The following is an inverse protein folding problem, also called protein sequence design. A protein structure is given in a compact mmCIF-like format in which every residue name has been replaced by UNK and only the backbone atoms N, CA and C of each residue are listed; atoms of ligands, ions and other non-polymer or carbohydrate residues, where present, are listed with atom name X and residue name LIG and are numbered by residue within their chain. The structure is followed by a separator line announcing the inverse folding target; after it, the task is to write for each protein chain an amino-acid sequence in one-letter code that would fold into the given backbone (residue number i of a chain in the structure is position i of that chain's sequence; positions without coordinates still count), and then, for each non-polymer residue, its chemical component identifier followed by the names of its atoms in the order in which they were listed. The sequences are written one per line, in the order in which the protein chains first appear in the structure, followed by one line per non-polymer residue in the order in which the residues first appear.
data_IF_096510262093
#
_entry.id   IF_096510262093
#
_cell.length_a   1.000
_cell.length_b   1.000
_cell.length_c   1.000
_cell.angle_alpha   90.00
_cell.angle_beta   90.00
_cell.angle_gamma   90.00
#
_symmetry.space_group_name_H-M   'P 1'
#
loop_
_entity.id
_entity.type
_entity.pdbx_description
1 polymer ?
#
# COMPACT_ATOMS: atom_id res chain seq x y z
N UNK A 1 16.50 8.60 -35.31
CA UNK A 1 15.59 7.08 -34.50
C UNK A 1 15.30 7.05 -33.28
N UNK A 2 14.03 7.41 -32.70
CA UNK A 2 13.92 7.40 -31.56
C UNK A 2 13.08 6.46 -31.52
N UNK A 3 13.50 5.62 -30.69
CA UNK A 3 12.99 4.17 -30.24
C UNK A 3 11.31 4.63 -29.64
N UNK A 4 10.06 4.04 -29.76
CA UNK A 4 8.96 4.06 -29.10
C UNK A 4 9.32 3.04 -27.79
N UNK A 5 9.46 3.18 -26.96
CA UNK A 5 9.38 2.35 -25.44
C UNK A 5 8.11 1.69 -25.66
N UNK A 6 8.04 0.86 -25.40
CA UNK A 6 6.61 -0.55 -24.72
C UNK A 6 6.06 0.30 -23.85
N UNK A 7 4.82 -0.11 -23.30
CA UNK A 7 4.22 0.25 -22.73
C UNK A 7 4.89 -0.37 -21.05
N UNK A 8 5.17 -1.74 -21.04
CA UNK A 8 5.60 -2.01 -20.06
C UNK A 8 6.97 -2.05 -20.02
N UNK A 9 7.60 -1.28 -20.54
CA UNK A 9 9.00 -0.66 -20.05
C UNK A 9 9.06 0.80 -19.54
N UNK A 10 7.83 1.46 -20.34
CA UNK A 10 7.43 2.75 -19.49
C UNK A 10 7.19 2.78 -18.02
N UNK A 11 6.19 1.91 -17.46
CA UNK A 11 5.85 1.50 -16.34
C UNK A 11 6.93 0.84 -15.59
N UNK A 12 7.77 -0.16 -16.51
CA UNK A 12 8.88 -0.58 -14.97
C UNK A 12 9.67 0.32 -15.20
N UNK A 13 10.26 1.37 -16.01
CA UNK A 13 11.07 2.34 -15.77
C UNK A 13 10.54 3.30 -14.75
N UNK A 14 9.00 4.03 -14.57
CA UNK A 14 8.37 4.40 -13.48
C UNK A 14 8.35 4.23 -11.83
N UNK A 15 8.32 3.05 -11.93
CA UNK A 15 7.79 2.16 -10.38
C UNK A 15 9.73 1.83 -10.01
N UNK A 16 10.35 1.69 -10.92
CA UNK A 16 11.74 1.32 -10.53
C UNK A 16 12.68 2.99 -10.40
N UNK A 17 12.19 4.04 -10.70
CA UNK A 17 12.94 5.14 -10.76
C UNK A 17 12.43 5.44 -8.88
N UNK A 18 11.27 4.93 -8.75
CA UNK A 18 10.40 5.41 -7.57
C UNK A 18 11.22 4.34 -6.02
N UNK A 19 11.22 3.45 -6.32
CA UNK A 19 12.10 2.61 -5.88
C UNK A 19 13.79 2.63 -5.56
N UNK A 20 14.33 3.45 -6.54
CA UNK A 20 15.47 4.00 -6.57
C UNK A 20 15.37 4.98 -5.33
N UNK A 21 14.57 6.08 -5.64
CA UNK A 21 14.61 7.14 -4.67
C UNK A 21 14.09 6.79 -3.88
N UNK A 22 14.35 6.07 -2.71
CA UNK A 22 14.01 5.08 -1.66
C UNK A 22 14.80 4.62 -1.11
N UNK A 23 15.61 4.13 -2.19
CA UNK A 23 16.91 3.82 -1.77
C UNK A 23 17.86 4.70 -1.32
N UNK A 24 17.83 5.29 -2.60
CA UNK A 24 18.67 7.02 -1.71
C UNK A 24 18.66 7.51 -0.65
N UNK A 25 16.83 7.93 -0.44
CA UNK A 25 16.72 8.53 0.92
C UNK A 25 17.21 7.80 1.88
N UNK A 26 16.94 6.59 1.82
CA UNK A 26 17.47 5.50 3.08
C UNK A 26 19.29 5.54 3.50
N UNK A 27 19.59 5.42 2.22
CA UNK A 27 21.20 5.94 2.13
C UNK A 27 21.46 7.13 2.67
N UNK A 28 20.81 8.15 2.34
CA UNK A 28 20.92 9.63 3.04
C UNK A 28 20.81 9.48 4.70
N UNK A 29 19.74 8.92 4.81
CA UNK A 29 19.50 8.99 5.92
C UNK A 29 20.61 8.31 7.10
N UNK A 30 20.84 7.31 6.96
CA UNK A 30 22.21 5.91 6.95
C UNK A 30 23.15 7.11 6.97
N UNK A 31 23.36 8.44 6.36
CA UNK A 31 24.67 8.78 6.11
C UNK A 31 24.76 9.72 7.43
N UNK A 32 23.54 10.33 7.38
CA UNK A 32 23.41 11.72 8.50
C UNK A 32 23.40 11.34 9.54
N UNK A 33 23.53 9.86 10.14
CA UNK A 33 23.53 9.22 11.66
C UNK A 33 24.69 8.59 12.14
N UNK A 34 25.66 8.28 10.66
CA UNK A 34 26.88 7.71 10.90
C UNK A 34 27.67 8.83 12.18
N UNK A 35 27.47 9.69 11.77
CA UNK A 35 29.01 10.54 13.13
C UNK A 35 28.22 10.42 14.51
N UNK A 36 26.56 10.29 14.61
CA UNK A 36 26.47 10.55 15.91
C UNK A 36 26.07 8.55 16.73
N UNK A 37 26.45 7.77 15.66
CA UNK A 37 26.56 6.34 16.04
C UNK A 37 27.92 6.20 17.08
N UNK A 38 28.73 6.97 16.25
CA UNK A 38 30.53 6.73 16.19
C UNK A 38 30.89 7.68 17.65
N UNK A 39 30.29 8.35 18.21
CA UNK A 39 30.20 9.28 19.28
C UNK A 39 30.36 8.47 20.47
N UNK A 40 31.03 8.71 21.47
CA UNK A 40 31.45 7.70 22.82
C UNK A 40 30.32 7.46 23.71
N UNK A 41 29.39 8.09 23.43
CA UNK A 41 27.92 8.28 24.39
C UNK A 41 27.14 7.59 23.48
N UNK A 42 27.56 7.07 22.19
CA UNK A 42 26.36 6.27 21.76
C UNK A 42 26.30 5.09 22.34
N UNK A 43 25.27 3.87 23.02
CA UNK A 43 25.15 2.67 23.76
C UNK A 43 25.40 1.96 22.35
N UNK A 44 25.78 0.54 22.46
CA UNK A 44 26.17 -0.71 21.97
C UNK A 44 24.42 -0.98 21.25
N UNK A 45 23.09 -0.95 21.98
CA UNK A 45 22.17 -0.81 21.49
C UNK A 45 22.03 0.09 20.09
N UNK A 46 22.66 1.25 20.61
CA UNK A 46 22.51 2.00 19.37
C UNK A 46 23.11 1.97 18.12
N UNK A 47 24.68 1.25 18.57
CA UNK A 47 25.11 0.87 17.54
C UNK A 47 24.50 -0.79 16.51
N UNK A 48 24.54 -0.89 17.46
CA UNK A 48 23.53 -2.50 17.04
C UNK A 48 22.53 -2.61 15.87
N UNK A 49 21.71 -1.61 16.12
CA UNK A 49 20.12 -0.80 15.44
C UNK A 49 20.70 -0.05 14.06
N UNK A 50 21.87 0.10 14.53
CA UNK A 50 22.00 1.02 13.07
C UNK A 50 22.70 0.16 12.14
N UNK A 51 23.52 -0.66 12.49
CA UNK A 51 24.10 -2.21 11.93
C UNK A 51 22.88 -2.78 11.19
N UNK A 52 21.83 -2.49 11.99
CA UNK A 52 20.66 -3.40 11.27
C UNK A 52 20.27 -2.41 10.08
N UNK A 53 20.09 -1.47 10.39
CA UNK A 53 19.91 -0.40 9.15
C UNK A 53 21.03 -0.86 7.80
N UNK A 54 22.43 -0.50 7.74
CA UNK A 54 22.96 -0.68 7.17
C UNK A 54 22.96 -1.92 6.64
N UNK A 55 22.79 -3.28 6.90
CA UNK A 55 22.74 -4.60 6.11
C UNK A 55 20.76 -4.76 6.00
N UNK A 56 19.92 -3.80 6.36
CA UNK A 56 19.00 -3.90 5.48
C UNK A 56 18.77 -2.89 4.18
N UNK A 57 19.97 -1.57 4.47
CA UNK A 57 19.92 -0.99 2.78
C UNK A 57 20.93 -2.22 2.06
N UNK A 58 21.69 -2.83 1.99
CA UNK A 58 22.25 -3.34 1.31
C UNK A 58 21.63 -4.76 0.94
N UNK A 59 20.96 -5.35 1.74
CA UNK A 59 19.68 -6.60 1.50
C UNK A 59 19.02 -5.47 0.00
N UNK A 60 18.09 -4.35 0.62
CA UNK A 60 17.53 -3.81 -0.72
C UNK A 60 18.05 -3.58 -1.70
N UNK A 61 19.39 -3.04 -2.12
CA UNK A 61 20.03 -2.52 -3.09
C UNK A 61 20.64 -4.05 -3.47
N UNK A 62 20.63 -5.09 -2.62
CA UNK A 62 20.98 -6.48 -4.23
C UNK A 62 19.47 -6.83 -4.59
N UNK A 63 18.25 -7.04 -4.06
CA UNK A 63 17.08 -7.26 -4.29
C UNK A 63 17.04 -6.42 -5.67
N UNK A 64 16.70 -4.73 -5.46
CA UNK A 64 16.90 -3.50 -6.47
C UNK A 64 17.63 -4.11 -8.11
N UNK A 65 18.81 -4.49 -7.35
CA UNK A 65 19.44 -4.92 -8.91
C UNK A 65 19.23 -6.07 -9.64
N UNK A 66 18.72 -6.71 -8.91
CA UNK A 66 18.21 -8.05 -9.46
C UNK A 66 16.99 -8.02 -10.11
N UNK A 67 16.44 -7.13 -9.48
CA UNK A 67 14.56 -6.65 -9.77
C UNK A 67 14.60 -6.64 -11.27
N UNK A 68 14.21 -7.20 -12.22
CA UNK A 68 13.58 -6.91 -13.71
C UNK A 68 12.02 -6.04 -13.90
N UNK A 69 10.99 -6.45 -13.21
CA UNK A 69 9.64 -6.07 -13.60
C UNK A 69 9.03 -5.40 -11.95
N UNK A 70 7.90 -4.68 -12.26
CA UNK A 70 7.52 -4.16 -11.15
C UNK A 70 7.09 -4.95 -9.60
N UNK A 71 6.85 -6.06 -9.90
CA UNK A 71 6.80 -7.46 -9.04
C UNK A 71 7.73 -7.36 -7.81
N UNK A 72 8.54 -7.32 -8.81
CA UNK A 72 9.44 -7.73 -7.91
C UNK A 72 10.79 -6.57 -7.11
N UNK A 73 9.53 -5.42 -6.90
CA UNK A 73 10.04 -4.58 -6.10
C UNK A 73 9.87 -4.05 -4.60
N UNK A 74 8.59 -4.90 -4.48
CA UNK A 74 7.87 -5.18 -3.01
C UNK A 74 9.19 -5.53 -1.95
N UNK A 75 9.56 -7.10 -2.46
CA UNK A 75 10.64 -6.91 -1.01
C UNK A 75 11.93 -5.75 -1.05
N UNK A 76 11.87 -4.78 -1.97
CA UNK A 76 12.79 -3.53 -1.48
C UNK A 76 11.93 -3.02 -0.38
N UNK A 77 10.97 -2.38 -1.07
CA UNK A 77 10.14 -1.42 0.28
C UNK A 77 9.73 -2.19 1.67
N UNK A 78 9.57 -3.47 1.23
CA UNK A 78 9.94 -4.63 2.80
C UNK A 78 10.87 -4.42 3.50
N UNK A 79 12.10 -4.39 3.08
CA UNK A 79 13.59 -4.37 3.36
C UNK A 79 13.86 -3.00 3.77
N UNK A 80 13.57 -2.04 2.92
CA UNK A 80 14.01 -0.25 3.63
C UNK A 80 12.99 -0.13 3.89
N UNK A 81 11.91 -0.93 4.80
CA UNK A 81 10.25 -0.37 6.03
C UNK A 81 11.33 -0.49 7.17
N UNK A 82 12.21 -1.93 7.16
CA UNK A 82 13.38 -2.42 8.60
C UNK A 82 13.48 -1.93 8.23
N UNK A 83 14.90 -1.59 7.41
CA UNK A 83 15.60 -0.30 7.72
C UNK A 83 15.44 1.20 8.19
N UNK A 84 14.23 1.18 7.84
CA UNK A 84 13.37 2.72 8.59
C UNK A 84 13.58 2.95 10.02
N UNK A 85 12.23 1.60 10.18
CA UNK A 85 12.60 0.93 12.10
C UNK A 85 13.40 0.99 12.54
N UNK A 86 14.77 0.44 11.97
CA UNK A 86 16.13 0.62 12.67
C UNK A 86 16.65 1.74 12.84
N UNK A 87 16.61 2.50 12.23
CA UNK A 87 16.80 3.84 12.04
C UNK A 87 16.17 5.28 13.27
N UNK A 88 14.79 4.59 13.44
CA UNK A 88 13.84 5.14 13.88
C UNK A 88 14.34 5.30 15.31
N UNK A 89 14.51 3.62 15.82
CA UNK A 89 15.50 3.28 16.66
C UNK A 89 16.72 3.36 17.13
N UNK A 90 17.59 3.82 16.83
CA UNK A 90 18.45 4.22 16.52
C UNK A 90 18.25 5.80 16.97
N UNK A 91 17.90 6.25 16.43
CA UNK A 91 17.16 8.03 16.79
C UNK A 91 16.96 7.89 18.23
N UNK A 92 16.31 6.87 18.45
CA UNK A 92 15.10 7.47 19.45
C UNK A 92 17.03 7.35 20.77
N UNK A 93 17.28 6.26 20.83
CA UNK A 93 18.15 5.82 21.41
C UNK A 93 19.31 7.02 21.85
N UNK A 94 19.84 7.18 20.31
CA UNK A 94 20.87 8.41 20.85
C UNK A 94 20.10 9.75 21.42
N UNK A 95 19.13 10.03 21.59
CA UNK A 95 18.16 11.33 22.00
C UNK A 95 17.76 11.05 23.42
N UNK A 96 18.15 9.92 23.78
CA UNK A 96 17.64 9.22 25.34
C UNK A 96 15.87 9.22 25.28
N UNK A 97 15.41 8.80 24.04
CA UNK A 97 13.94 8.88 24.35
C UNK A 97 13.50 7.16 24.45
N UNK A 98 12.52 6.88 24.56
CA UNK A 98 11.99 5.16 24.06
C UNK A 98 12.03 4.78 23.09
N UNK A 99 12.31 3.28 22.49
CA UNK A 99 12.52 3.50 21.31
C UNK A 99 10.75 3.15 20.32
N UNK A 100 10.72 3.38 19.53
CA UNK A 100 9.30 3.58 18.74
C UNK A 100 8.74 2.10 18.83
N UNK A 101 6.99 2.01 18.67
CA UNK A 101 6.34 0.92 18.59
C UNK A 101 6.62 0.28 17.00
N UNK A 102 6.90 -1.60 16.98
CA UNK A 102 6.79 -1.82 15.79
C UNK A 102 5.25 -1.24 14.74
N UNK A 103 4.54 -0.28 14.66
CA UNK A 103 3.76 0.44 13.56
C UNK A 103 4.16 0.39 12.07
N UNK A 104 2.76 -0.19 11.32
CA UNK A 104 2.98 0.44 9.90
C UNK A 104 3.14 1.77 9.84
N UNK A 105 4.54 1.73 8.71
CA UNK A 105 5.24 3.12 8.15
C UNK A 105 4.04 4.40 8.29
N UNK A 106 4.41 5.47 8.40
CA UNK A 106 3.26 6.66 7.91
C UNK A 106 2.96 6.65 6.41
N UNK A 107 1.33 6.53 6.11
CA UNK A 107 0.75 6.25 5.22
C UNK A 107 0.72 7.79 4.35
N UNK A 108 1.42 8.13 4.47
CA UNK A 108 1.20 10.00 3.40
C UNK A 108 2.61 9.82 3.04
N UNK A 109 3.89 9.46 3.45
CA UNK A 109 5.26 9.22 3.33
C UNK A 109 5.96 8.13 4.14
N UNK A 110 5.88 6.75 3.45
CA UNK A 110 6.42 5.74 4.34
C UNK A 110 7.86 5.84 4.51
N UNK A 111 8.59 6.79 3.89
CA UNK A 111 9.57 7.10 4.18
C UNK A 111 10.12 8.10 5.24
N UNK A 112 9.09 8.45 6.13
CA UNK A 112 8.78 9.03 7.63
C UNK A 112 8.78 8.64 8.38
N UNK A 113 8.84 6.81 7.92
CA UNK A 113 9.52 5.81 9.41
C UNK A 113 8.16 5.84 10.02
N UNK A 114 8.06 4.85 11.39
CA UNK A 114 6.81 4.15 11.79
C UNK A 114 6.08 5.26 12.30
N UNK A 115 4.48 5.09 11.97
CA UNK A 115 3.46 5.48 12.57
C UNK A 115 3.54 5.71 13.71
N UNK A 116 2.91 6.79 14.86
CA UNK A 116 2.67 7.24 16.22
C UNK A 116 1.38 6.93 16.69
N UNK A 117 0.23 7.14 15.85
CA UNK A 117 -1.09 7.21 15.80
C UNK A 117 -1.42 6.67 14.46
N UNK A 118 -3.41 6.56 14.38
CA UNK A 118 -3.79 6.65 13.21
C UNK A 118 -4.53 8.12 13.35
N UNK A 119 -4.75 8.89 12.34
CA UNK A 119 -5.64 10.05 12.21
C UNK A 119 -6.95 9.30 11.15
N UNK A 120 -7.75 10.30 11.00
CA UNK A 120 -8.75 10.20 10.34
C UNK A 120 -8.82 11.13 8.69
N UNK A 121 -8.82 10.58 7.78
CA UNK A 121 -8.43 11.02 6.66
C UNK A 121 -9.57 10.72 5.77
N UNK A 122 -9.72 11.17 4.50
CA UNK A 122 -9.91 10.84 3.10
C UNK A 122 -9.08 11.57 2.28
N UNK A 123 -8.53 11.12 0.91
CA UNK A 123 -8.00 11.65 -0.40
C UNK A 123 -9.28 12.53 -0.63
N UNK A 124 -9.27 13.47 -1.72
CA UNK A 124 -10.35 13.81 -2.65
C UNK A 124 -11.23 13.09 -3.33
N UNK A 125 -12.35 13.30 -2.54
CA UNK A 125 -13.72 12.65 -3.68
C UNK A 125 -13.30 10.97 -2.58
N UNK A 126 -12.94 11.00 -2.08
CA UNK A 126 -12.43 9.63 -1.14
C UNK A 126 -13.79 9.28 0.05
N UNK A 127 -13.78 8.18 0.75
CA UNK A 127 -14.55 8.20 1.84
C UNK A 127 -13.34 8.22 3.44
N UNK A 128 -13.71 8.30 4.64
CA UNK A 128 -13.10 8.99 5.59
C UNK A 128 -12.25 7.67 6.20
N UNK A 129 -11.20 7.63 6.93
CA UNK A 129 -10.75 6.08 7.72
C UNK A 129 -10.28 6.66 8.10
N UNK A 130 -9.56 5.84 8.98
CA UNK A 130 -7.99 5.61 10.04
C UNK A 130 -7.35 5.95 8.88
N UNK A 131 -6.03 6.06 9.32
CA UNK A 131 -4.76 5.89 8.35
C UNK A 131 -3.79 5.89 9.46
N UNK A 132 -2.35 5.21 9.52
CA UNK A 132 -1.39 5.67 10.28
C UNK A 132 -0.67 6.48 9.95
N UNK A 133 -0.53 7.73 11.25
CA UNK A 133 0.76 8.61 10.08
C UNK A 133 1.71 8.95 11.63
N UNK A 134 2.98 9.19 11.04
CA UNK A 134 3.82 9.92 12.05
C UNK A 134 3.56 11.37 12.45
N UNK A 135 4.26 11.91 13.61
CA UNK A 135 3.61 12.74 14.38
C UNK A 135 3.51 14.10 13.36
N UNK A 136 4.48 14.13 12.79
CA UNK A 136 4.61 15.23 11.73
C UNK A 136 3.11 15.31 10.93
N UNK A 137 2.72 14.82 10.50
CA UNK A 137 1.96 14.60 9.15
C UNK A 137 0.75 14.08 9.98
N UNK A 138 0.18 13.53 11.49
CA UNK A 138 -0.66 14.12 12.45
C UNK A 138 -1.21 14.84 12.74
N UNK A 139 -0.42 15.22 13.05
CA UNK A 139 -0.55 17.22 13.55
C UNK A 139 -1.37 18.13 12.33
N UNK A 140 -0.27 17.91 11.20
CA UNK A 140 -0.64 18.40 9.79
C UNK A 140 -1.90 18.62 9.47
N UNK A 141 -2.62 16.91 9.76
CA UNK A 141 -4.06 16.65 9.44
C UNK A 141 -5.01 17.19 10.27
N UNK A 142 -4.78 17.16 11.75
CA UNK A 142 -5.47 17.73 12.99
C UNK A 142 -5.77 19.39 12.88
N UNK A 143 -4.93 19.74 12.15
CA UNK A 143 -5.14 21.23 11.93
C UNK A 143 -5.64 21.71 10.50
N UNK A 144 -5.97 20.46 10.06
CA UNK A 144 -6.76 20.71 8.97
C UNK A 144 -5.78 21.25 7.65
N UNK A 145 -4.62 20.81 7.72
CA UNK A 145 -3.77 20.70 6.64
C UNK A 145 -3.54 19.47 5.50
N UNK A 146 -3.32 19.95 4.52
CA UNK A 146 -3.12 18.36 3.06
C UNK A 146 -1.54 18.06 3.85
N UNK A 147 -1.90 17.10 3.74
CA UNK A 147 -0.37 15.94 4.42
C UNK A 147 0.37 16.17 3.02
N UNK A 148 1.96 15.92 3.57
CA UNK A 148 3.32 15.61 2.58
C UNK A 148 3.02 14.15 2.01
N UNK A 149 2.60 14.45 0.92
CA UNK A 149 2.19 12.82 0.37
C UNK A 149 3.57 12.33 -0.30
N UNK A 150 3.98 11.23 -0.67
CA UNK A 150 4.85 10.64 -1.30
C UNK A 150 4.67 10.67 -2.83
N UNK A 151 5.39 11.99 -3.62
CA UNK A 151 5.02 11.89 -4.81
C UNK A 151 5.90 10.91 -6.04
N UNK A 152 5.31 10.38 -6.74
CA UNK A 152 6.05 9.37 -8.28
C UNK A 152 5.47 9.94 -8.99
N UNK A 153 6.67 10.00 -10.46
CA UNK A 153 5.88 10.36 -11.36
C UNK A 153 5.21 9.25 -12.16
N UNK A 154 4.14 9.54 -12.84
CA UNK A 154 3.43 9.17 -13.40
C UNK A 154 3.17 9.88 -15.30
N UNK A 155 3.28 9.13 -16.26
CA UNK A 155 3.47 9.86 -17.48
C UNK A 155 3.80 11.06 -17.20
N UNK A 156 5.62 11.52 -16.67
CA UNK A 156 6.11 12.59 -16.06
C UNK A 156 5.45 13.19 -15.74
N UNK A 157 4.68 13.52 -14.80
CA UNK A 157 3.46 14.60 -13.66
C UNK A 157 3.62 14.21 -12.42
N UNK A 158 4.14 14.92 -11.16
CA UNK A 158 3.76 14.54 -9.89
C UNK A 158 2.41 13.88 -9.44
N UNK A 159 2.53 13.14 -8.77
CA UNK A 159 1.13 12.49 -8.54
C UNK A 159 1.33 11.51 -7.17
N UNK A 160 0.65 11.90 -6.32
CA UNK A 160 0.31 10.93 -5.00
C UNK A 160 0.25 9.51 -5.48
N UNK A 161 1.20 8.85 -4.05
CA UNK A 161 1.49 7.57 -4.69
C UNK A 161 0.22 6.37 -4.71
N UNK A 162 -0.51 7.01 -3.48
CA UNK A 162 -2.08 6.23 -3.27
C UNK A 162 -3.11 6.60 -4.62
N UNK A 163 -2.48 7.28 -5.33
CA UNK A 163 -3.40 7.77 -6.84
C UNK A 163 -2.44 7.34 -8.02
N UNK A 164 -1.51 6.54 -7.97
CA UNK A 164 -0.98 5.72 -8.65
C UNK A 164 -1.28 4.97 -9.63
N UNK A 165 -1.13 4.82 -10.98
CA UNK A 165 -1.74 3.77 -11.17
C UNK A 165 -1.59 2.18 -11.03
N UNK A 166 -2.40 1.34 -11.46
CA UNK A 166 -2.30 -0.23 -10.27
C UNK A 166 -0.40 -0.83 -10.59
N UNK A 167 0.35 -0.03 -11.54
CA UNK A 167 1.81 -0.77 -11.92
C UNK A 167 2.57 -0.53 -10.80
N UNK A 168 2.28 0.72 -10.01
CA UNK A 168 2.80 1.13 -8.98
C UNK A 168 2.23 -0.04 -7.29
N UNK A 169 1.18 -0.78 -7.52
CA UNK A 169 0.57 -1.65 -6.30
C UNK A 169 1.81 -2.37 -5.69
N UNK A 170 2.65 -3.50 -6.54
CA UNK A 170 3.55 -3.90 -5.78
C UNK A 170 4.63 -3.64 -5.07
N UNK A 171 5.09 -2.38 -5.41
CA UNK A 171 6.11 -1.66 -4.73
C UNK A 171 5.04 -0.91 -3.85
N UNK A 172 4.29 0.19 -4.24
CA UNK A 172 3.60 0.60 -2.62
C UNK A 172 3.35 -0.42 -1.75
N UNK A 173 3.19 -1.57 -2.22
CA UNK A 173 1.81 -2.70 -1.02
C UNK A 173 3.44 -3.57 -0.05
N UNK A 174 4.69 -3.30 -0.82
CA UNK A 174 5.97 -3.49 0.04
C UNK A 174 6.07 -2.54 1.15
N UNK A 175 5.78 -1.56 1.27
CA UNK A 175 5.74 -0.60 3.01
C UNK A 175 4.98 -1.52 3.85
N UNK A 176 4.02 -1.85 3.41
CA UNK A 176 3.31 -2.78 4.82
C UNK A 176 3.35 -4.04 4.51
N UNK A 177 3.50 -4.53 3.56
CA UNK A 177 4.15 -6.43 4.11
C UNK A 177 3.63 -6.77 5.29
N UNK A 178 4.86 -6.57 5.48
CA UNK A 178 4.85 -6.82 7.72
C UNK A 178 3.40 -6.68 8.47
N UNK A 179 2.78 -6.16 8.28
CA UNK A 179 1.57 -5.61 8.62
C UNK A 179 0.23 -5.84 8.04
N UNK A 180 -0.10 -7.02 7.84
CA UNK A 180 -1.29 -7.47 6.77
C UNK A 180 -1.34 -6.88 5.57
N UNK A 181 0.35 -7.06 4.91
CA UNK A 181 0.24 -7.18 3.66
C UNK A 181 0.15 -6.08 2.65
N UNK A 182 0.26 -5.95 1.33
CA UNK A 182 -0.73 -5.22 0.50
C UNK A 182 -2.19 -5.30 0.77
N UNK A 183 -2.83 -5.97 1.93
CA UNK A 183 -3.97 -6.18 2.47
C UNK A 183 -4.22 -4.70 3.49
N UNK A 184 -3.89 -4.31 4.11
CA UNK A 184 -3.53 -2.94 4.44
C UNK A 184 -3.48 -1.80 3.80
N UNK A 185 -2.60 -1.90 2.90
CA UNK A 185 -2.42 -1.00 2.04
C UNK A 185 -4.22 -0.65 1.30
N UNK A 186 -4.60 -1.76 0.54
CA UNK A 186 -5.73 -2.05 -0.37
C UNK A 186 -6.68 -1.61 0.78
N UNK A 187 -7.01 -2.03 2.52
CA UNK A 187 -7.88 -1.89 3.12
C UNK A 187 -8.02 -0.43 3.23
N UNK A 188 -7.01 0.21 2.98
CA UNK A 188 -6.63 1.82 3.30
C UNK A 188 -7.47 2.64 2.65
N UNK A 189 -7.21 1.81 1.12
CA UNK A 189 -7.91 2.42 0.06
C UNK A 189 -8.87 1.52 -1.08
N UNK A 190 -9.65 0.93 0.02
CA UNK A 190 -10.80 0.02 -0.43
C UNK A 190 -11.83 1.33 0.04
N UNK A 191 -13.26 1.00 -1.16
CA UNK A 191 -14.17 1.91 -0.91
C UNK A 191 -13.72 3.86 -0.98
N UNK A 192 -12.56 3.92 -1.74
CA UNK A 192 -12.35 5.11 -2.33
C UNK A 192 -12.66 4.41 -4.06
N UNK A 193 -12.97 5.73 -4.87
CA UNK A 193 -13.22 5.29 -6.59
C UNK A 193 -11.47 4.94 -7.00
N UNK A 194 -10.99 5.17 -5.75
CA UNK A 194 -9.34 4.01 -6.44
C UNK A 194 -8.96 3.44 -5.58
N UNK A 195 -9.67 2.43 -4.70
CA UNK A 195 -9.98 0.88 -4.60
C UNK A 195 -9.44 0.37 -5.48
N UNK A 196 -10.28 0.19 -6.82
CA UNK A 196 -10.50 -0.21 -8.48
C UNK A 196 -8.92 0.05 -9.33
N UNK A 197 -8.21 0.67 -8.69
CA UNK A 197 -7.04 1.15 -9.44
C UNK A 197 -5.78 0.35 -8.91
N UNK A 198 -6.07 -0.42 -7.52
CA UNK A 198 -4.89 -0.78 -7.26
C UNK A 198 -5.31 -2.28 -6.89
N UNK A 199 -4.68 -2.97 -8.05
CA UNK A 199 -4.86 -4.02 -8.46
C UNK A 199 -5.95 -5.99 -7.91
N UNK A 200 -7.35 -5.00 -7.09
CA UNK A 200 -8.37 -6.19 -7.37
C UNK A 200 -9.09 -5.70 -8.14
N UNK A 201 -9.31 -6.43 -9.14
CA UNK A 201 -9.47 -5.82 -10.80
C UNK A 201 -11.05 -5.21 -10.51
N UNK A 202 -10.60 -4.17 -11.32
CA UNK A 202 -11.85 -3.04 -11.14
C UNK A 202 -12.72 -3.52 -12.73
N UNK A 203 -12.41 -4.79 -13.23
CA UNK A 203 -13.29 -5.49 -14.59
C UNK A 203 -14.39 -6.45 -13.70
N UNK A 204 -14.59 -5.97 -12.24
CA UNK A 204 -15.92 -6.73 -12.08
C UNK A 204 -16.87 -5.28 -11.27
N UNK A 205 -16.31 -4.09 -11.62
CA UNK A 205 -17.07 -3.41 -11.03
C UNK A 205 -18.21 -2.63 -12.25
N UNK A 206 -17.30 -2.88 -13.63
CA UNK A 206 -18.07 -2.18 -14.73
C UNK A 206 -19.17 -2.61 -15.06
N UNK A 207 -19.44 -4.12 -14.61
CA UNK A 207 -20.48 -4.77 -15.28
C UNK A 207 -21.51 -4.89 -14.00
N UNK A 208 -21.29 -5.09 -13.02
CA UNK A 208 -22.97 -4.52 -11.69
C UNK A 208 -23.27 -3.39 -12.10
N UNK A 209 -23.14 -1.77 -12.17
CA UNK A 209 -23.63 -0.91 -11.66
C UNK A 209 -23.68 0.00 -13.25
N UNK A 210 -24.32 -0.74 -14.40
CA UNK A 210 -24.72 0.03 -16.05
C UNK A 210 -26.05 -0.37 -16.04
N UNK A 211 -27.44 0.73 -15.51
CA UNK A 211 -28.55 0.44 -15.94
C UNK A 211 -28.47 1.40 -17.25
N UNK A 212 -28.78 0.38 -18.20
CA UNK A 212 -29.02 0.87 -19.42
C UNK A 212 -29.42 0.30 -20.30
N UNK A 213 -31.38 0.55 -20.32
CA UNK A 213 -32.14 -0.17 -21.04
C UNK A 213 -31.93 0.18 -22.71
N UNK A 214 -32.29 -1.24 -23.90
CA UNK A 214 -33.04 -0.49 -24.99
C UNK A 214 -32.61 -1.74 -26.18
N UNK A 215 -34.31 -2.38 -26.56
CA UNK A 215 -34.74 -2.66 -27.55
C UNK A 215 -34.05 -4.03 -27.93
N UNK A 216 -35.29 -4.57 -28.32
CA UNK A 216 -35.88 -5.66 -29.30
C UNK A 216 -34.86 -6.91 -29.53
N UNK A 217 -35.35 -7.87 -29.43
CA UNK A 217 -36.47 -8.75 -30.71
C UNK A 217 -36.92 -9.80 -29.87
N UNK A 218 -37.97 -10.59 -30.80
CA UNK A 218 -38.80 -11.99 -30.57
C UNK A 218 -37.55 -12.74 -30.40
N UNK A 219 -37.77 -14.09 -30.27
CA UNK A 219 -38.12 -15.67 -31.14
C UNK A 219 -38.42 -16.72 -30.12
N UNK A 220 -40.10 -17.03 -29.77
CA UNK A 220 -40.69 -18.11 -30.64
C UNK A 220 -40.49 -19.65 -29.63
N UNK A 221 -41.83 -20.51 -29.21
CA UNK A 221 -42.05 -20.97 -29.74
C UNK A 221 -41.52 -22.38 -28.48
N UNK A 222 -42.37 -23.11 -27.65
CA UNK A 222 -41.84 -24.83 -27.32
C UNK A 222 -43.08 -24.97 -26.29
N UNK A 223 -44.42 -25.33 -26.95
CA UNK A 223 -44.64 -26.56 -25.98
C UNK A 223 -44.56 -27.65 -25.77
N UNK A 224 -45.10 -28.23 -24.42
CA UNK A 224 -44.53 -29.71 -23.64
C UNK A 224 -45.39 -29.85 -22.54
N UNK A 225 -46.85 -30.12 -22.55
CA UNK A 225 -47.82 -31.19 -21.98
C UNK A 225 -47.51 -31.95 -20.65
N UNK A 226 -48.36 -31.93 -20.07
CA UNK A 226 -49.37 -32.98 -19.63
C UNK A 226 -48.54 -34.17 -18.34
N UNK A 227 -49.18 -34.33 -17.36
CA UNK A 227 -48.61 -35.69 -16.84
C UNK A 227 -48.77 -35.27 -14.90
N UNK A 228 -50.63 -35.83 -14.43
CA UNK A 228 -51.14 -36.37 -13.84
C UNK A 228 -50.72 -37.12 -12.79
N UNK A 229 -51.35 -36.86 -11.31
CA UNK A 229 -52.54 -37.33 -10.21
C UNK A 229 -51.36 -37.85 -9.59
N UNK A 230 -51.79 -37.53 -7.95
CA UNK A 230 -50.99 -38.45 -7.09
C UNK A 230 -51.92 -37.85 -5.30
N UNK A 231 -52.94 -38.56 -4.74
CA UNK A 231 -53.38 -38.12 -4.18
C UNK A 231 -52.61 -38.99 -2.39
N UNK A 232 -52.80 -38.00 -1.68
CA UNK A 232 -53.01 -38.78 -0.03
C UNK A 232 -52.65 -38.44 0.76
N UNK A 233 -52.72 -37.87 1.99
CA UNK A 233 -52.36 -38.38 3.52
C UNK A 233 -51.75 -37.05 4.64
N UNK A 234 -53.01 -36.43 5.32
CA UNK A 234 -53.31 -35.54 5.92
C UNK A 234 -52.14 -36.15 7.42
N UNK A 235 -51.91 -35.26 8.49
CA UNK A 235 -51.26 -35.27 9.37
C UNK A 235 -50.56 -34.46 10.19
N UNK A 236 -51.77 -33.34 11.14
CA UNK A 236 -51.65 -32.47 12.17
C UNK A 236 -50.53 -32.72 13.49
N UNK A 237 -49.77 -32.43 14.07
CA UNK A 237 -48.55 -32.68 15.00
C UNK A 237 -47.73 -31.66 15.54
N UNK A 238 -48.81 -30.85 16.72
CA UNK A 238 -48.36 -29.94 17.37
C UNK A 238 -47.15 -29.86 18.54
N UNK A 239 -46.30 -28.89 18.53
CA UNK A 239 -46.29 -28.37 20.19
C UNK A 239 -44.64 -28.77 20.34
N UNK A 240 -44.34 -27.11 20.73
CA UNK A 240 -43.86 -26.31 21.76
C UNK A 240 -43.15 -27.09 22.45
N UNK A 241 -41.34 -26.67 22.77
CA UNK A 241 -40.56 -26.45 23.66
C UNK A 241 -38.80 -26.75 23.00
#
# INVERSE_FOLDING_TARGET
FFGHKTRHEREWEEVRASAQDDLVALGDDIRSLDVDVQMPEASAEARQRYEQALEAYQRASEVFDRAKRPEDLAPVNETLEEGRFAMAYTKALLEGRPPPERRPPCFFDPRHGPSTEDVQWAPPGGSMRPVPACAADALRIKEGFQPHGRQVSVNGRPTDYWNAPGHYGPWAGGYFNGFGGGGLLSTLLLGSALGAGIGLGGEVVGDLFGDGDGDGDGWGDGDGGDGGDGWGGGGDGDGLF
#
